data_IF_901844333901
#
_entry.id   IF_901844333901
#
_cell.length_a   1.000
_cell.length_b   1.000
_cell.length_c   1.000
_cell.angle_alpha   90.00
_cell.angle_beta   90.00
_cell.angle_gamma   90.00
#
_symmetry.space_group_name_H-M   'P 1'
#
loop_
_entity.id
_entity.type
_entity.pdbx_description
1 polymer ?
#
# COMPACT_ATOMS: atom_id res chain seq x y z
N UNK A 1 -6.86 -47.60 1.04
CA UNK A 1 -7.46 -46.02 0.86
C UNK A 1 -6.43 -45.68 2.08
N UNK A 2 -5.38 -44.98 1.68
CA UNK A 2 -4.59 -44.29 2.56
C UNK A 2 -4.89 -42.91 1.93
N UNK A 3 -4.55 -42.04 3.37
CA UNK A 3 -5.08 -40.85 3.14
C UNK A 3 -3.94 -40.03 2.84
N UNK A 4 -3.47 -39.39 2.02
CA UNK A 4 -2.31 -38.41 2.82
C UNK A 4 -2.30 -37.58 3.18
N UNK A 5 -1.91 -37.19 4.10
CA UNK A 5 -1.97 -36.28 4.95
C UNK A 5 -1.08 -34.57 4.67
N UNK A 6 -0.58 -34.55 2.93
CA UNK A 6 0.81 -33.84 2.72
C UNK A 6 0.13 -33.08 1.97
N UNK A 7 -1.50 -32.48 1.68
CA UNK A 7 -1.85 -31.73 0.81
C UNK A 7 -1.68 -30.33 1.80
N UNK A 8 -0.89 -29.71 1.67
CA UNK A 8 -0.63 -28.38 2.34
C UNK A 8 -1.70 -27.35 2.08
N UNK A 9 -2.82 -27.19 3.40
CA UNK A 9 -4.33 -25.96 2.84
C UNK A 9 -3.24 -24.63 2.83
N UNK A 10 -3.31 -23.75 2.08
CA UNK A 10 -2.97 -22.13 1.64
C UNK A 10 -3.43 -21.87 3.14
N UNK A 11 -2.43 -21.29 3.96
CA UNK A 11 -2.70 -20.44 5.28
C UNK A 11 -3.92 -19.94 5.25
N UNK A 12 -5.02 -19.93 6.11
CA UNK A 12 -6.76 -19.37 5.48
C UNK A 12 -5.92 -17.94 5.98
N UNK A 13 -6.93 -16.77 5.50
CA UNK A 13 -6.74 -15.92 6.05
C UNK A 13 -6.84 -14.77 7.45
N UNK A 14 -5.62 -14.19 7.24
CA UNK A 14 -4.96 -13.53 8.56
C UNK A 14 -5.98 -12.71 9.30
N UNK A 15 -6.64 -13.35 10.74
CA UNK A 15 -7.68 -12.13 11.06
C UNK A 15 -7.17 -10.91 11.63
N UNK A 16 -8.05 -9.90 11.61
CA UNK A 16 -7.68 -8.39 12.42
C UNK A 16 -7.04 -8.65 13.54
N UNK A 17 -7.70 -9.56 14.41
CA UNK A 17 -7.22 -9.49 15.53
C UNK A 17 -5.57 -9.77 15.54
N UNK A 18 -5.31 -11.53 14.78
CA UNK A 18 -4.02 -11.54 14.74
C UNK A 18 -2.95 -10.51 14.01
N UNK A 19 -3.60 -9.90 13.44
CA UNK A 19 -2.37 -8.77 12.44
C UNK A 19 -2.20 -8.04 13.52
N UNK A 20 -3.34 -7.47 14.50
CA UNK A 20 -2.91 -6.28 15.35
C UNK A 20 -1.67 -6.97 16.20
N UNK A 21 -2.03 -8.34 16.80
CA UNK A 21 -0.77 -8.46 17.69
C UNK A 21 0.20 -8.93 17.31
N UNK A 22 0.29 -9.34 16.01
CA UNK A 22 1.92 -9.24 15.32
C UNK A 22 2.11 -7.85 15.37
N UNK A 23 1.62 -7.06 14.61
CA UNK A 23 1.67 -5.66 14.77
C UNK A 23 2.52 -5.27 15.95
N UNK A 24 1.67 -5.02 17.11
CA UNK A 24 2.08 -4.79 18.56
C UNK A 24 3.61 -5.08 18.95
N UNK A 25 3.61 -6.84 18.60
CA UNK A 25 4.76 -7.55 19.09
C UNK A 25 6.38 -7.31 18.31
N UNK A 26 5.68 -6.88 16.96
CA UNK A 26 6.82 -6.75 16.19
C UNK A 26 7.60 -5.73 15.29
N UNK A 27 6.22 -5.03 15.25
CA UNK A 27 6.34 -3.51 14.69
C UNK A 27 7.16 -2.47 15.45
N UNK A 28 7.74 -1.53 15.43
CA UNK A 28 8.80 -0.15 15.45
C UNK A 28 8.16 0.94 15.41
N UNK A 29 7.34 1.38 16.49
CA UNK A 29 6.99 2.89 15.98
C UNK A 29 8.03 3.97 16.17
N UNK A 30 7.80 4.88 15.36
CA UNK A 30 8.63 6.46 15.43
C UNK A 30 7.70 7.44 15.32
N UNK A 31 8.53 8.82 15.66
CA UNK A 31 7.51 9.88 15.02
C UNK A 31 8.91 10.55 14.29
N UNK A 32 9.03 11.26 13.09
CA UNK A 32 10.08 12.03 12.23
C UNK A 32 9.30 13.74 12.19
N UNK A 33 10.39 14.26 12.64
CA UNK A 33 9.81 15.67 12.68
C UNK A 33 10.04 16.35 11.00
N UNK A 34 9.74 16.16 10.76
CA UNK A 34 9.52 16.98 9.45
C UNK A 34 10.01 18.75 8.97
N UNK A 35 9.60 19.24 10.42
CA UNK A 35 10.04 20.39 10.33
C UNK A 35 8.37 21.47 9.72
N UNK A 36 7.94 20.69 9.75
CA UNK A 36 6.72 20.75 8.97
C UNK A 36 5.04 20.15 10.03
N UNK A 37 5.27 19.41 10.33
CA UNK A 37 4.77 18.41 11.55
C UNK A 37 5.52 17.28 12.20
N UNK A 38 5.30 16.56 13.08
CA UNK A 38 5.22 15.40 13.63
C UNK A 38 5.21 13.89 12.98
N UNK A 39 5.26 13.51 12.21
CA UNK A 39 5.01 12.11 11.43
C UNK A 39 5.21 11.09 11.99
N UNK A 40 3.93 10.36 12.35
CA UNK A 40 3.73 9.52 12.78
C UNK A 40 4.46 8.59 11.81
N UNK A 41 5.53 6.95 12.24
CA UNK A 41 5.67 6.34 11.15
C UNK A 41 5.83 4.91 12.35
N UNK A 42 5.50 3.67 11.08
CA UNK A 42 6.37 2.35 11.47
C UNK A 42 7.01 2.03 10.76
N UNK A 43 7.94 0.97 11.08
CA UNK A 43 8.77 -0.10 10.90
C UNK A 43 8.67 -1.58 10.92
N UNK A 44 8.36 -2.40 10.52
CA UNK A 44 7.82 -3.70 10.30
C UNK A 44 8.70 -4.66 9.17
N UNK A 45 9.21 -5.59 9.86
CA UNK A 45 9.64 -6.71 8.88
C UNK A 45 11.32 -6.15 8.82
N UNK A 46 12.59 -6.64 8.05
CA UNK A 46 13.57 -7.02 7.84
C UNK A 46 13.73 -7.18 6.10
N UNK A 47 14.76 -6.69 5.66
CA UNK A 47 15.65 -6.50 3.80
C UNK A 47 15.28 -5.30 3.25
N UNK A 48 15.06 -5.32 1.89
CA UNK A 48 14.97 -4.31 1.38
C UNK A 48 13.95 -2.85 1.58
N UNK A 49 14.05 -1.69 1.63
CA UNK A 49 13.17 -0.42 1.80
C UNK A 49 11.85 -1.04 1.02
N UNK A 50 10.86 -0.94 1.89
CA UNK A 50 9.65 -0.84 1.05
C UNK A 50 8.37 0.61 1.92
N UNK A 51 8.47 1.79 1.29
CA UNK A 51 7.86 2.87 2.27
C UNK A 51 6.22 2.55 1.28
N UNK A 52 5.53 3.15 2.22
CA UNK A 52 4.04 3.07 1.69
C UNK A 52 3.34 4.41 2.04
N UNK A 53 2.42 4.88 1.45
CA UNK A 53 1.70 6.14 1.31
C UNK A 53 0.23 5.66 1.10
N UNK A 54 -0.12 5.84 2.44
CA UNK A 54 -1.38 5.71 2.06
C UNK A 54 -2.51 7.02 1.34
N UNK A 55 -3.53 6.18 0.77
CA UNK A 55 -4.79 7.08 0.39
C UNK A 55 -5.42 8.92 1.30
N UNK A 56 -6.51 9.12 0.59
CA UNK A 56 -7.25 10.28 1.37
C UNK A 56 -7.95 9.58 2.11
N UNK A 57 -8.50 10.07 3.04
CA UNK A 57 -9.41 10.03 4.40
C UNK A 57 -8.98 8.43 5.14
N UNK A 58 -7.50 8.29 5.00
CA UNK A 58 -6.75 7.10 5.44
C UNK A 58 -5.62 7.14 6.52
N UNK A 59 -4.68 6.19 7.51
CA UNK A 59 -3.69 6.43 7.95
C UNK A 59 -2.20 5.17 7.45
N UNK A 60 -1.55 4.98 8.09
CA UNK A 60 -0.64 4.13 7.71
C UNK A 60 -1.22 2.77 8.08
N UNK A 61 -2.07 2.91 9.32
CA UNK A 61 -2.64 1.67 9.53
C UNK A 61 -3.43 0.93 8.94
N UNK A 62 -3.68 1.09 7.92
CA UNK A 62 -4.52 0.37 6.73
C UNK A 62 -3.77 -0.78 5.83
N UNK A 63 -2.49 -0.13 6.12
CA UNK A 63 -1.84 -1.44 5.80
C UNK A 63 -0.82 -2.72 6.25
N UNK A 64 -1.23 -2.17 7.53
CA UNK A 64 -1.28 -3.78 8.50
C UNK A 64 -1.66 -4.70 7.76
N UNK A 65 -2.51 -5.45 7.06
CA UNK A 65 -2.63 -6.28 6.73
C UNK A 65 -2.01 -7.02 5.38
N UNK A 66 -1.41 -5.80 4.14
CA UNK A 66 -0.75 -6.56 3.30
C UNK A 66 1.22 -6.58 4.58
N UNK A 67 1.27 -5.69 5.18
CA UNK A 67 2.65 -5.45 5.65
C UNK A 67 2.77 -7.12 6.34
N UNK A 68 2.03 -7.40 7.40
CA UNK A 68 2.20 -9.14 7.70
C UNK A 68 2.64 -9.80 7.14
N UNK A 69 2.58 -10.08 5.56
CA UNK A 69 2.66 -10.86 4.62
C UNK A 69 3.88 -10.44 4.02
N UNK A 70 4.09 -9.37 3.79
CA UNK A 70 5.62 -8.57 3.10
C UNK A 70 6.75 -8.87 4.32
N UNK A 71 6.63 -8.64 5.84
CA UNK A 71 7.13 -8.62 6.39
C UNK A 71 8.35 -9.29 6.96
N UNK A 72 8.32 -10.42 5.96
CA UNK A 72 9.00 -11.92 5.78
C UNK A 72 10.23 -11.21 5.14
N UNK A 73 9.87 -10.41 3.80
CA UNK A 73 10.63 -9.89 2.42
C UNK A 73 11.56 -8.64 2.60
N UNK A 74 10.63 -8.19 3.22
CA UNK A 74 10.92 -6.54 2.96
C UNK A 74 10.48 -5.55 4.33
N UNK A 75 11.58 -4.81 4.55
CA UNK A 75 11.64 -3.53 5.72
C UNK A 75 10.67 -2.93 5.45
N UNK A 76 9.45 -3.30 5.44
CA UNK A 76 8.26 -2.10 5.29
C UNK A 76 8.04 -0.98 6.01
N UNK A 77 7.82 0.44 5.52
CA UNK A 77 7.87 1.43 6.62
C UNK A 77 6.37 2.15 5.88
N UNK A 78 5.62 2.31 6.60
CA UNK A 78 4.54 2.83 6.70
C UNK A 78 4.07 4.52 7.77
N UNK A 79 3.84 5.44 7.14
CA UNK A 79 3.95 6.73 8.00
C UNK A 79 2.74 7.65 7.44
N UNK A 80 1.95 8.08 8.44
CA UNK A 80 0.82 8.97 7.56
C UNK A 80 1.01 10.33 7.56
N UNK A 81 0.21 10.84 6.54
CA UNK A 81 0.00 12.17 6.01
C UNK A 81 0.01 12.73 7.08
N UNK A 82 0.27 14.28 6.58
CA UNK A 82 -0.43 15.49 7.98
C UNK A 82 -1.90 15.31 7.92
N UNK A 83 -1.99 15.40 9.21
CA UNK A 83 -3.53 14.88 9.80
C UNK A 83 -4.08 16.51 10.65
N UNK A 84 -3.13 17.66 10.64
CA UNK A 84 -3.41 18.75 11.43
C UNK A 84 -3.72 17.82 13.15
N UNK A 85 -3.92 19.82 13.78
CA UNK A 85 -4.08 19.35 15.06
C UNK A 85 -3.04 18.92 16.23
N UNK A 86 -3.10 17.36 16.22
CA UNK A 86 -2.13 16.83 17.56
C UNK A 86 -0.54 16.63 16.71
N UNK A 87 -0.36 16.62 15.76
CA UNK A 87 0.96 16.18 14.76
C UNK A 87 1.56 17.51 14.19
N UNK A 88 1.22 18.93 14.78
CA UNK A 88 1.39 19.81 14.64
C UNK A 88 1.53 20.74 13.38
N UNK A 89 0.73 19.99 12.07
CA UNK A 89 0.82 20.48 10.80
C UNK A 89 0.12 21.41 10.44
N UNK A 90 0.49 22.54 9.96
CA UNK A 90 -0.77 23.90 9.46
C UNK A 90 -1.49 23.38 7.94
N UNK A 91 -2.42 22.64 8.06
CA UNK A 91 -2.77 22.43 6.49
C UNK A 91 -3.16 23.04 5.46
N UNK A 92 -3.52 24.40 5.89
CA UNK A 92 -3.99 25.27 5.07
C UNK A 92 -2.56 26.06 4.52
N UNK A 93 -1.23 26.28 4.55
CA UNK A 93 -0.07 26.45 3.88
C UNK A 93 0.68 25.33 3.20
N UNK A 94 -0.10 23.59 3.52
CA UNK A 94 0.35 22.95 2.90
C UNK A 94 0.22 23.08 1.25
N UNK A 95 1.24 22.29 0.55
CA UNK A 95 1.01 22.15 -0.71
C UNK A 95 1.14 20.70 -1.15
N UNK A 96 0.60 19.99 -2.27
CA UNK A 96 1.39 18.73 -2.71
C UNK A 96 2.67 18.26 -2.60
N UNK A 97 3.24 19.81 -3.32
CA UNK A 97 5.32 20.03 -2.71
C UNK A 97 5.50 19.24 -1.69
N UNK A 98 4.95 20.15 -0.59
CA UNK A 98 5.35 19.85 1.05
C UNK A 98 4.86 17.85 1.20
N UNK A 99 4.20 17.64 1.02
CA UNK A 99 4.04 15.64 0.89
C UNK A 99 5.21 15.14 0.67
N UNK A 100 5.70 15.47 -0.86
CA UNK A 100 7.26 15.10 -1.61
C UNK A 100 7.93 15.08 -0.29
N UNK A 101 8.14 16.68 0.20
CA UNK A 101 9.39 16.73 0.69
C UNK A 101 9.31 15.88 2.14
N UNK A 102 8.14 15.68 2.96
CA UNK A 102 8.11 14.99 4.09
C UNK A 102 8.27 13.92 4.13
N UNK A 103 8.38 12.89 2.33
CA UNK A 103 8.73 11.46 1.92
C UNK A 103 10.37 12.01 2.07
N UNK A 104 11.06 12.70 1.64
CA UNK A 104 12.51 12.92 1.76
C UNK A 104 12.63 13.27 2.95
N UNK A 105 12.01 13.81 3.89
CA UNK A 105 12.61 13.98 5.37
C UNK A 105 12.44 12.84 6.22
N UNK A 106 11.80 11.77 6.29
CA UNK A 106 11.43 10.17 6.07
C UNK A 106 12.55 9.88 5.98
N UNK A 107 13.08 9.45 4.41
CA UNK A 107 13.97 8.90 4.40
C UNK A 107 15.20 9.06 4.99
N UNK A 108 15.54 10.69 5.06
CA UNK A 108 16.53 11.18 5.22
C UNK A 108 16.71 10.83 7.55
N UNK A 109 15.51 11.03 8.11
CA UNK A 109 15.62 10.52 9.02
C UNK A 109 15.80 8.94 9.39
N UNK A 110 15.61 8.51 8.45
CA UNK A 110 15.38 6.74 8.68
C UNK A 110 16.99 6.29 8.10
N UNK A 111 17.80 7.01 7.66
CA UNK A 111 18.77 6.73 6.64
C UNK A 111 19.00 5.76 5.09
N UNK A 112 17.72 6.32 4.91
CA UNK A 112 17.53 5.37 3.34
C UNK A 112 18.27 6.31 2.01
N UNK A 113 18.77 5.42 1.61
CA UNK A 113 19.73 5.78 0.13
C UNK A 113 18.78 5.94 -0.53
N UNK A 114 17.97 4.53 -0.74
CA UNK A 114 16.94 4.06 -1.91
C UNK A 114 16.19 3.42 -1.26
N UNK A 115 14.27 3.58 -1.45
CA UNK A 115 13.75 2.61 -1.20
C UNK A 115 12.49 2.25 -2.48
N UNK A 116 11.94 1.28 -2.16
CA UNK A 116 11.00 0.92 -3.15
C UNK A 116 9.38 1.55 -2.54
N UNK A 117 8.48 2.04 -3.18
CA UNK A 117 7.58 3.13 -2.78
C UNK A 117 5.86 2.40 -3.40
N UNK A 118 5.39 2.14 -2.44
CA UNK A 118 3.81 1.87 -3.02
C UNK A 118 3.04 3.14 -2.67
N UNK A 119 2.67 3.34 -3.18
CA UNK A 119 1.83 5.09 -3.03
C UNK A 119 -0.14 4.49 -3.66
N UNK A 120 -1.01 4.43 -2.55
CA UNK A 120 -2.29 3.99 -2.47
C UNK A 120 -3.42 5.41 -3.15
N UNK A 121 -3.55 5.42 -3.94
CA UNK A 121 -5.08 6.28 -4.25
C UNK A 121 -4.50 7.62 -4.04
N UNK A 122 -4.81 8.46 -3.47
CA UNK A 122 -4.21 9.83 -2.96
C UNK A 122 -2.30 9.53 -3.02
N UNK A 123 -2.21 8.77 -2.31
CA UNK A 123 -0.69 8.40 -2.04
C UNK A 123 0.52 8.04 -3.18
N UNK A 124 -0.93 7.87 -4.61
CA UNK A 124 -0.14 7.51 -5.83
C UNK A 124 0.73 9.12 -6.84
N UNK A 125 -0.34 9.93 -6.32
CA UNK A 125 0.48 11.55 -6.32
C UNK A 125 1.60 11.53 -5.95
N UNK A 126 1.77 11.57 -4.77
CA UNK A 126 3.21 11.24 -4.25
C UNK A 126 4.19 10.66 -4.61
N UNK A 127 3.90 9.60 -4.87
CA UNK A 127 4.57 8.61 -5.55
C UNK A 127 5.11 8.92 -6.84
N UNK A 128 4.65 9.31 -7.55
CA UNK A 128 4.94 9.82 -8.95
C UNK A 128 5.66 10.81 -9.27
N UNK A 129 5.34 11.80 -8.04
CA UNK A 129 5.78 13.27 -7.99
C UNK A 129 7.55 12.76 -7.48
N UNK A 130 7.53 12.23 -6.52
CA UNK A 130 8.70 11.41 -5.91
C UNK A 130 9.75 11.17 -6.87
N UNK A 131 9.24 10.19 -7.37
CA UNK A 131 9.90 9.33 -8.98
C UNK A 131 9.97 10.46 -9.76
N UNK A 132 9.59 11.53 -10.13
CA UNK A 132 10.10 12.79 -11.14
C UNK A 132 10.58 13.40 -10.42
N UNK A 133 10.90 13.70 -9.15
CA UNK A 133 11.74 14.47 -8.33
C UNK A 133 13.50 14.06 -8.08
N UNK A 134 13.44 12.88 -7.61
CA UNK A 134 14.71 11.74 -7.32
C UNK A 134 14.65 10.57 -7.85
N UNK A 135 14.50 10.20 -9.14
CA UNK A 135 14.42 8.55 -10.04
C UNK A 135 15.42 7.84 -9.57
N UNK A 136 16.56 8.42 -8.98
CA UNK A 136 17.78 7.41 -8.88
C UNK A 136 17.30 6.49 -7.41
N UNK A 137 16.54 7.63 -6.62
CA UNK A 137 16.26 7.11 -4.87
C UNK A 137 15.42 5.67 -4.95
N UNK A 138 14.14 6.26 -6.14
CA UNK A 138 13.26 4.62 -6.17
C UNK A 138 13.23 3.93 -7.20
N UNK A 139 13.54 3.03 -7.12
CA UNK A 139 14.20 2.15 -8.28
C UNK A 139 12.82 2.04 -8.72
N UNK A 140 11.69 1.19 -8.13
CA UNK A 140 10.72 0.48 -8.81
C UNK A 140 9.22 1.13 -7.86
N UNK A 141 8.17 0.86 -8.41
CA UNK A 141 7.12 2.09 -7.45
C UNK A 141 5.63 1.13 -8.31
N UNK A 142 5.13 1.03 -6.61
CA UNK A 142 3.67 0.59 -6.62
C UNK A 142 2.26 1.53 -6.67
N UNK A 143 1.66 1.47 -7.66
CA UNK A 143 0.75 2.42 -8.04
C UNK A 143 -1.00 1.85 -7.66
N UNK A 144 -1.29 1.96 -6.11
CA UNK A 144 -2.69 0.71 -6.21
C UNK A 144 -3.45 1.90 -6.37
N UNK A 145 -4.51 1.82 -7.13
CA UNK A 145 -5.69 2.69 -7.63
C UNK A 145 -5.59 4.37 -7.68
N UNK A 146 -4.42 4.10 -8.26
CA UNK A 146 -3.82 5.37 -8.05
C UNK A 146 -4.43 6.38 -9.20
N UNK A 147 -3.96 7.68 -9.49
CA UNK A 147 -3.87 8.70 -10.58
C UNK A 147 -2.84 9.41 -10.53
N UNK A 148 -3.02 10.23 -11.76
CA UNK A 148 -2.26 11.21 -12.38
C UNK A 148 -2.78 12.60 -12.34
N UNK A 149 -4.40 12.28 -12.60
CA UNK A 149 -4.91 13.63 -12.60
C UNK A 149 -6.78 13.28 -12.42
N UNK A 150 -7.22 14.02 -11.16
CA UNK A 150 -8.57 13.86 -10.91
C UNK A 150 -8.92 14.89 -10.04
N UNK A 151 -9.33 16.03 -11.16
CA UNK A 151 -9.98 17.46 -10.45
C UNK A 151 -11.46 16.99 -10.07
N UNK A 152 -11.87 17.08 -8.79
CA UNK A 152 -12.82 17.24 -8.03
C UNK A 152 -14.44 17.66 -8.56
N UNK A 153 -15.56 17.12 -9.31
CA UNK A 153 -16.64 17.59 -9.55
C UNK A 153 -16.81 18.70 -8.62
N UNK A 154 -18.02 20.08 -9.44
CA UNK A 154 -18.34 20.81 -8.20
C UNK A 154 -19.00 20.73 -7.08
N UNK A 155 -19.41 19.77 -6.78
CA UNK A 155 -20.09 19.09 -5.68
C UNK A 155 -19.26 18.34 -4.44
N UNK A 156 -18.83 17.64 -5.05
CA UNK A 156 -17.51 17.50 -4.24
C UNK A 156 -16.38 18.42 -3.75
N UNK A 157 -15.81 19.11 -4.76
CA UNK A 157 -15.03 20.49 -3.61
C UNK A 157 -16.09 21.56 -3.06
N UNK A 158 -17.41 21.48 -2.80
CA UNK A 158 -17.89 22.51 -2.29
C UNK A 158 -18.01 21.79 -0.89
N UNK A 159 -18.27 20.24 -0.69
CA UNK A 159 -18.65 19.17 0.74
C UNK A 159 -17.11 19.13 1.00
N UNK A 160 -16.16 18.93 0.10
CA UNK A 160 -14.53 18.69 0.83
C UNK A 160 -14.11 20.05 1.35
N UNK A 161 -14.33 21.28 0.97
CA UNK A 161 -14.03 22.49 1.31
C UNK A 161 -14.40 22.79 2.69
N UNK A 162 -16.07 22.12 3.18
CA UNK A 162 -16.43 22.45 4.53
C UNK A 162 -15.92 21.51 4.95
N UNK A 163 -15.33 20.39 4.50
CA UNK A 163 -14.64 19.19 5.49
C UNK A 163 -13.32 20.00 6.31
N UNK A 164 -12.63 20.81 5.92
CA UNK A 164 -11.81 21.97 6.34
C UNK A 164 -11.45 22.23 7.80
N UNK A 165 -13.28 22.65 8.05
CA UNK A 165 -13.39 23.80 9.36
C UNK A 165 -13.58 22.42 10.23
N UNK A 166 -13.52 20.98 9.92
CA UNK A 166 -14.34 19.95 11.13
C UNK A 166 -13.18 19.51 11.68
N UNK A 167 -12.97 19.78 12.99
CA UNK A 167 -11.57 19.27 13.92
C UNK A 167 -11.75 17.89 14.02
N UNK A 168 -12.54 17.46 13.86
CA UNK A 168 -13.26 15.68 14.32
C UNK A 168 -12.13 14.90 13.55
N UNK A 169 -12.56 13.37 13.60
CA UNK A 169 -12.13 12.12 13.56
C UNK A 169 -13.47 11.91 12.04
N UNK A 170 -12.78 11.13 11.36
CA UNK A 170 -14.01 10.80 10.22
C UNK A 170 -14.91 8.98 11.35
N UNK A 171 -14.62 8.71 12.37
CA UNK A 171 -15.57 8.15 12.37
C UNK A 171 -16.61 8.56 13.48
N UNK A 172 -16.79 10.36 13.77
CA UNK A 172 -17.81 10.77 14.38
C UNK A 172 -18.84 11.49 13.46
N UNK A 173 -18.27 11.43 12.18
CA UNK A 173 -19.01 11.62 11.01
C UNK A 173 -20.64 11.00 10.59
N UNK A 174 -21.48 11.05 10.74
CA UNK A 174 -22.87 10.89 10.98
C UNK A 174 -22.83 10.30 9.24
N UNK A 175 -23.69 9.13 9.16
CA UNK A 175 -24.36 7.98 8.03
C UNK A 175 -22.69 7.54 7.46
N UNK A 176 -21.44 7.55 8.18
CA UNK A 176 -20.14 7.55 7.50
C UNK A 176 -20.28 6.07 7.09
N UNK A 177 -20.77 4.81 8.03
CA UNK A 177 -20.80 3.63 7.84
C UNK A 177 -21.95 3.58 6.54
N UNK A 178 -23.25 4.31 6.61
CA UNK A 178 -24.10 3.66 5.02
C UNK A 178 -23.07 4.42 4.00
N UNK A 179 -22.57 5.17 3.81
CA UNK A 179 -21.81 5.85 2.86
C UNK A 179 -20.48 4.84 2.39
N UNK A 180 -19.65 4.25 3.37
CA UNK A 180 -18.91 3.57 3.41
C UNK A 180 -19.42 2.00 2.91
N UNK A 181 -20.88 1.32 3.30
CA UNK A 181 -21.04 0.66 2.81
C UNK A 181 -21.43 0.38 1.47
N UNK A 182 -22.27 1.25 1.05
CA UNK A 182 -22.63 1.84 -0.55
C UNK A 182 -21.65 1.62 -1.30
N UNK A 183 -20.84 2.13 -0.95
CA UNK A 183 -19.38 1.96 -1.96
C UNK A 183 -18.66 0.94 -1.98
N UNK A 184 -18.41 0.37 -0.64
CA UNK A 184 -17.12 -0.71 -0.18
C UNK A 184 -17.63 -2.22 -0.18
N UNK A 185 -19.18 -1.99 0.99
CA UNK A 185 -19.38 -3.18 1.36
C UNK A 185 -19.20 -4.82 0.34
N UNK A 186 -19.74 -4.29 -1.20
CA UNK A 186 -19.76 -5.75 -2.00
C UNK A 186 -18.35 -6.18 -2.27
N UNK A 187 -17.35 -5.42 -1.79
CA UNK A 187 -16.13 -5.87 -2.33
C UNK A 187 -15.78 -6.61 -0.90
N UNK A 188 -16.15 -6.62 -0.01
CA UNK A 188 -16.11 -7.45 1.30
C UNK A 188 -17.31 -8.60 1.19
N UNK A 189 -17.87 -9.03 0.65
CA UNK A 189 -19.02 -9.90 0.26
C UNK A 189 -17.58 -11.39 0.64
N UNK A 190 -18.15 -12.39 1.04
CA UNK A 190 -17.44 -13.37 1.69
C UNK A 190 -16.45 -13.73 2.79
N UNK A 191 -16.25 -12.41 2.94
CA UNK A 191 -15.04 -11.99 4.01
C UNK A 191 -15.86 -12.07 5.29
N UNK A 192 -14.86 -13.07 6.61
CA UNK A 192 -15.65 -12.25 7.99
C UNK A 192 -16.06 -10.58 8.27
N UNK A 193 -16.83 -10.47 8.91
CA UNK A 193 -17.59 -9.36 9.21
C UNK A 193 -16.65 -8.54 9.96
N UNK A 194 -15.81 -9.02 10.75
CA UNK A 194 -14.21 -8.68 11.88
C UNK A 194 -13.69 -7.79 10.55
N UNK A 195 -13.43 -8.13 9.41
CA UNK A 195 -13.03 -7.50 8.37
C UNK A 195 -13.00 -6.31 7.82
N UNK A 196 -14.35 -6.38 7.82
CA UNK A 196 -14.72 -4.94 7.17
C UNK A 196 -15.23 -4.20 8.96
N UNK A 197 -15.32 -4.54 9.54
CA UNK A 197 -15.27 -3.58 11.10
C UNK A 197 -14.08 -3.19 10.91
N UNK A 198 -12.95 -3.60 10.66
CA UNK A 198 -11.41 -3.46 11.14
C UNK A 198 -11.19 -2.64 10.23
N UNK A 199 -11.82 -2.70 8.55
CA UNK A 199 -11.48 -1.64 7.64
C UNK A 199 -12.58 0.21 8.00
N UNK A 200 -13.88 -0.12 8.97
CA UNK A 200 -14.10 0.88 9.06
C UNK A 200 -13.66 1.89 10.69
N UNK A 201 -13.20 0.64 11.19
CA UNK A 201 -12.77 1.41 12.47
C UNK A 201 -11.20 2.32 11.90
N UNK A 202 -10.32 1.40 11.14
CA UNK A 202 -9.45 1.94 10.84
C UNK A 202 -9.28 3.69 10.25
N UNK A 203 -9.98 3.48 9.26
CA UNK A 203 -10.31 4.48 8.19
C UNK A 203 -11.14 5.63 9.45
N UNK A 204 -11.49 5.38 10.09
CA UNK A 204 -12.41 6.52 11.07
C UNK A 204 -11.67 7.21 11.63
N UNK A 205 -10.45 6.71 12.13
CA UNK A 205 -8.99 7.37 12.75
C UNK A 205 -8.54 8.45 11.82
N UNK A 206 -8.75 8.52 10.39
CA UNK A 206 -8.26 9.67 9.81
C UNK A 206 -9.25 10.99 10.50
N UNK A 207 -8.70 11.82 9.96
CA UNK A 207 -9.21 13.70 10.57
C UNK A 207 -10.26 14.07 9.53
N UNK A 208 -11.25 14.67 9.60
CA UNK A 208 -12.43 14.98 8.30
C UNK A 208 -11.39 16.74 7.61
N UNK A 209 -10.80 17.27 8.52
CA UNK A 209 -9.78 18.64 8.04
C UNK A 209 -8.90 18.24 6.89
N UNK A 210 -8.04 17.03 7.45
CA UNK A 210 -6.79 16.48 6.45
C UNK A 210 -7.61 15.99 5.24
N UNK A 211 -8.78 15.28 4.75
CA UNK A 211 -9.57 15.17 4.15
C UNK A 211 -9.80 15.85 2.96
N UNK A 212 -10.26 17.12 3.86
CA UNK A 212 -10.84 18.59 2.93
C UNK A 212 -9.54 18.59 2.47
N UNK A 213 -8.01 18.72 3.06
CA UNK A 213 -7.36 19.43 2.75
C UNK A 213 -6.34 18.57 0.83
N UNK A 214 -6.60 17.33 1.35
CA UNK A 214 -6.31 16.40 0.73
C UNK A 214 -6.79 16.32 -0.75
N UNK A 215 -8.62 16.43 -0.52
CA UNK A 215 -9.34 16.79 -1.99
C UNK A 215 -8.74 18.17 -2.50
N UNK A 216 -8.50 19.07 -1.36
CA UNK A 216 -8.36 20.38 -2.20
C UNK A 216 -6.86 19.82 -3.42
N UNK A 217 -6.01 19.04 -2.20
CA UNK A 217 -4.94 18.90 -3.37
C UNK A 217 -4.66 18.37 -4.35
N UNK A 218 -5.27 17.03 -4.09
CA UNK A 218 -5.82 16.25 -5.77
C UNK A 218 -6.39 17.15 -6.46
N UNK A 219 -7.24 18.09 -6.37
CA UNK A 219 -7.74 18.80 -6.94
C UNK A 219 -6.93 19.60 -7.83
N UNK A 220 -5.99 19.93 -7.22
CA UNK A 220 -5.06 20.75 -8.03
C UNK A 220 -3.70 20.34 -8.41
N UNK A 221 -3.34 18.98 -8.50
CA UNK A 221 -2.41 18.25 -9.22
C UNK A 221 -2.80 17.58 -10.70
N UNK A 222 -1.78 17.91 -11.89
CA UNK A 222 -1.85 17.60 -12.88
C UNK A 222 -0.32 16.92 -13.29
N UNK A 223 -0.55 15.51 -13.15
CA UNK A 223 0.74 15.42 -13.15
C UNK A 223 1.40 14.81 -14.61
N UNK A 224 0.19 14.46 -15.44
CA UNK A 224 0.16 14.11 -16.77
C UNK A 224 1.20 14.19 -17.43
N UNK A 225 1.62 15.40 -17.89
CA UNK A 225 2.88 16.16 -18.19
C UNK A 225 4.08 15.46 -17.98
N UNK A 226 4.44 14.85 -16.10
CA UNK A 226 5.55 13.87 -15.67
C UNK A 226 5.76 13.15 -16.08
N UNK A 227 4.79 12.15 -16.54
CA UNK A 227 4.58 11.01 -16.64
C UNK A 227 5.54 9.94 -17.82
N UNK A 228 5.83 10.80 -18.95
CA UNK A 228 6.96 10.17 -19.88
C UNK A 228 8.13 10.30 -19.39
N UNK A 229 8.58 11.00 -18.36
CA UNK A 229 10.15 11.37 -18.11
C UNK A 229 10.49 10.39 -16.58
N UNK A 230 9.09 9.58 -16.08
CA UNK A 230 9.48 8.52 -15.18
C UNK A 230 9.74 7.49 -15.87
N UNK A 231 10.99 7.08 -15.50
CA UNK A 231 11.68 5.52 -16.49
C UNK A 231 11.82 4.67 -16.06
N UNK A 232 11.78 4.23 -14.06
CA UNK A 232 11.63 3.61 -13.68
C UNK A 232 10.30 2.55 -13.85
N UNK A 233 10.75 1.23 -13.17
CA UNK A 233 9.62 0.16 -13.39
C UNK A 233 8.55 0.75 -12.42
N UNK A 234 7.39 0.31 -13.24
CA UNK A 234 6.25 1.18 -12.54
C UNK A 234 4.74 -0.06 -12.22
N UNK A 235 4.28 -0.74 -11.73
CA UNK A 235 3.46 -2.07 -11.11
C UNK A 235 2.14 -0.72 -11.05
N UNK A 236 1.33 -0.93 -11.69
CA UNK A 236 -0.03 -0.48 -11.45
C UNK A 236 -0.76 -1.53 -11.08
N UNK A 237 -1.76 -1.46 -10.00
CA UNK A 237 -2.58 -2.41 -9.41
C UNK A 237 -3.98 -1.49 -9.60
N UNK A 238 -4.73 -2.30 -9.72
CA UNK A 238 -6.33 -1.91 -9.78
C UNK A 238 -7.23 -3.31 -9.32
N UNK A 239 -8.44 -2.77 -8.62
CA UNK A 239 -9.31 -3.65 -8.41
C UNK A 239 -10.46 -3.94 -9.49
N UNK A 240 -10.57 -4.68 -9.94
CA UNK A 240 -11.45 -5.07 -10.82
C UNK A 240 -12.65 -4.31 -11.09
N UNK A 241 -13.63 -4.10 -9.21
CA UNK A 241 -14.60 -4.07 -8.87
C UNK A 241 -14.25 -2.32 -7.97
N UNK A 242 -13.56 -1.33 -8.62
CA UNK A 242 -13.08 -0.59 -7.79
C UNK A 242 -13.70 0.72 -8.37
N UNK A 243 -14.85 1.04 -7.78
CA UNK A 243 -15.91 2.71 -8.00
C UNK A 243 -15.50 3.39 -8.07
N UNK A 244 -14.49 3.72 -6.69
CA UNK A 244 -13.85 4.82 -6.38
C UNK A 244 -13.33 5.65 -7.42
N UNK A 245 -11.93 4.84 -8.07
CA UNK A 245 -11.15 5.39 -8.87
C UNK A 245 -11.32 4.43 -10.21
N UNK A 246 -12.36 4.73 -11.10
CA UNK A 246 -12.66 3.83 -12.13
C UNK A 246 -11.11 3.35 -13.07
N UNK A 247 -11.31 2.76 -13.87
CA UNK A 247 -10.43 2.04 -14.44
C UNK A 247 -9.77 3.25 -15.58
N UNK A 248 -10.44 3.98 -16.11
CA UNK A 248 -9.95 4.84 -16.99
C UNK A 248 -8.68 5.68 -16.35
N UNK A 249 -8.37 5.88 -15.22
CA UNK A 249 -7.41 6.50 -14.64
C UNK A 249 -6.02 5.49 -14.61
N UNK A 250 -6.07 3.85 -14.73
CA UNK A 250 -5.01 3.63 -13.94
C UNK A 250 -4.71 2.74 -15.80
N UNK A 251 -5.76 2.87 -16.88
CA UNK A 251 -5.25 3.24 -18.53
C UNK A 251 -4.36 4.53 -18.70
N UNK A 252 -5.45 5.59 -18.10
CA UNK A 252 -4.36 7.03 -18.62
C UNK A 252 -2.71 6.81 -17.85
N UNK A 253 -2.81 6.37 -17.08
CA UNK A 253 -1.26 6.17 -16.12
C UNK A 253 -0.38 5.18 -17.16
N UNK A 254 -0.92 3.67 -17.29
CA UNK A 254 -0.52 3.06 -18.06
C UNK A 254 0.16 3.67 -19.67
N UNK A 255 -0.53 4.34 -20.16
CA UNK A 255 -0.39 5.07 -21.62
C UNK A 255 0.47 6.12 -21.60
N UNK A 256 0.52 6.95 -19.86
CA UNK A 256 1.32 8.05 -19.96
C UNK A 256 3.07 7.82 -19.28
N UNK A 257 2.62 6.38 -18.44
CA UNK A 257 4.68 6.42 -18.31
C UNK A 257 5.09 5.14 -18.89
N UNK A 258 6.78 5.37 -19.25
CA UNK A 258 7.50 4.81 -20.34
C UNK A 258 8.08 3.13 -19.54
N UNK A 259 7.57 2.65 -18.53
CA UNK A 259 7.82 1.31 -17.99
C UNK A 259 6.75 1.15 -17.01
N UNK A 260 5.30 0.98 -17.68
CA UNK A 260 4.64 0.26 -16.30
C UNK A 260 3.71 -1.23 -16.69
N UNK A 261 3.47 -1.84 -16.02
CA UNK A 261 2.71 -2.94 -16.40
C UNK A 261 1.36 -2.71 -15.34
N UNK A 262 0.23 -3.61 -15.78
CA UNK A 262 -0.92 -3.03 -14.81
C UNK A 262 -1.09 -4.66 -14.64
N UNK A 263 -1.85 -4.47 -13.61
CA UNK A 263 -2.36 -6.44 -12.71
C UNK A 263 -3.91 -5.66 -12.23
N UNK A 264 -4.76 -6.22 -12.85
CA UNK A 264 -6.22 -5.90 -12.03
C UNK A 264 -6.37 -7.48 -11.16
N UNK A 265 -6.78 -6.81 -10.29
CA UNK A 265 -7.14 -7.54 -8.72
C UNK A 265 -8.29 -7.93 -8.54
N UNK A 266 -8.78 -9.58 -9.40
CA UNK A 266 -10.19 -9.67 -9.15
C UNK A 266 -11.02 -9.86 -8.06
N UNK A 267 -11.76 -9.78 -8.13
CA UNK A 267 -13.11 -9.33 -7.29
C UNK A 267 -12.98 -8.12 -5.94
N UNK A 268 -11.34 -7.38 -6.24
CA UNK A 268 -10.82 -6.07 -5.54
C UNK A 268 -11.69 -5.36 -6.08
N UNK A 269 -12.15 -4.17 -4.66
CA UNK A 269 -12.18 -2.77 -4.92
C UNK A 269 -11.02 -1.77 -4.99
N UNK A 270 -11.46 -0.77 -3.99
CA UNK A 270 -10.69 0.31 -4.18
C UNK A 270 -9.76 -0.60 -3.20
N UNK A 271 -10.34 -0.64 -2.17
CA UNK A 271 -9.48 -1.11 -0.95
C UNK A 271 -8.34 -2.66 -0.68
N UNK A 272 -7.97 -2.90 -1.97
CA UNK A 272 -7.39 -4.37 -1.83
C UNK A 272 -6.25 -4.33 -0.52
N UNK A 273 -5.80 -3.81 0.33
CA UNK A 273 -5.04 -4.42 1.23
C UNK A 273 -5.69 -4.84 2.22
N UNK A 274 -7.39 -4.58 2.44
CA UNK A 274 -8.25 -5.56 3.18
C UNK A 274 -9.05 -6.22 3.01
N UNK A 275 -9.03 -6.32 1.46
CA UNK A 275 -10.22 -7.35 1.32
C UNK A 275 -9.64 -8.40 0.56
N UNK A 276 -8.59 -8.47 -0.22
CA UNK A 276 -7.47 -9.14 -0.82
C UNK A 276 -5.58 -9.25 -0.24
N UNK A 277 -5.20 -8.95 0.87
CA UNK A 277 -4.13 -8.55 1.14
C UNK A 277 -3.20 -9.71 0.84
N UNK A 278 -3.07 -11.34 0.94
CA UNK A 278 -2.59 -11.93 0.13
C UNK A 278 -2.45 -11.88 -1.21
N UNK A 279 -3.24 -11.87 -2.07
CA UNK A 279 -3.13 -11.53 -3.40
C UNK A 279 -2.24 -10.35 -3.65
N UNK A 280 -2.64 -9.13 -3.14
CA UNK A 280 -1.82 -7.91 -3.17
C UNK A 280 -0.10 -7.87 -3.08
N UNK A 281 0.12 -8.88 -1.75
CA UNK A 281 1.37 -8.97 -1.26
C UNK A 281 2.14 -10.03 -2.23
N UNK A 282 1.20 -11.16 -2.52
CA UNK A 282 2.25 -12.04 -3.76
C UNK A 282 2.55 -11.26 -4.91
N UNK A 283 1.39 -10.18 -5.74
CA UNK A 283 1.86 -9.16 -6.74
C UNK A 283 3.10 -8.73 -6.44
N UNK A 284 3.03 -7.98 -5.61
CA UNK A 284 4.07 -7.37 -4.83
C UNK A 284 5.26 -7.83 -4.85
N UNK A 285 5.25 -8.78 -4.07
CA UNK A 285 6.81 -9.47 -3.75
C UNK A 285 7.01 -10.15 -5.51
N UNK A 286 5.96 -10.64 -6.14
CA UNK A 286 6.40 -10.74 -7.35
C UNK A 286 7.18 -9.56 -8.65
N UNK A 287 6.92 -8.48 -8.12
CA UNK A 287 7.17 -7.53 -8.65
C UNK A 287 8.71 -6.88 -8.33
N UNK A 288 8.39 -6.98 -7.15
CA UNK A 288 10.14 -6.59 -6.14
C UNK A 288 10.76 -7.35 -6.32
N UNK A 289 10.86 -8.56 -6.20
CA UNK A 289 12.08 -9.41 -6.13
C UNK A 289 12.47 -9.98 -7.77
N UNK A 290 13.69 -9.59 -7.88
CA UNK A 290 14.60 -9.90 -9.34
C UNK A 290 14.30 -11.26 -9.51
N UNK A 291 14.12 -11.82 -11.13
CA UNK A 291 14.11 -12.83 -11.43
C UNK A 291 15.82 -13.93 -10.69
N UNK A 292 15.38 -14.94 -10.09
CA UNK A 292 16.73 -15.40 -9.94
C UNK A 292 17.24 -15.13 -7.99
N UNK A 293 16.74 -14.24 -7.33
CA UNK A 293 16.99 -13.94 -6.02
C UNK A 293 16.07 -14.99 -5.44
N UNK A 294 16.86 -16.57 -4.85
CA UNK A 294 16.34 -17.02 -4.08
C UNK A 294 15.41 -16.32 -2.79
N UNK A 295 14.66 -16.91 -2.21
CA UNK A 295 13.99 -16.65 -0.94
C UNK A 295 14.91 -16.27 0.26
N UNK A 296 15.05 -15.33 0.60
CA UNK A 296 16.08 -15.62 2.09
C UNK A 296 15.52 -16.50 3.24
N UNK A 297 16.31 -17.81 2.83
CA UNK A 297 15.83 -18.57 3.49
C UNK A 297 16.30 -17.91 5.03
N UNK A 298 15.50 -17.76 6.42
CA UNK A 298 15.99 -17.81 7.42
C UNK A 298 16.90 -18.62 8.28
N UNK A 299 18.29 -18.27 8.41
CA UNK A 299 19.58 -19.08 8.48
C UNK A 299 19.46 -19.34 10.01
N UNK A 300 18.55 -20.86 10.00
CA UNK A 300 18.33 -21.89 11.16
C UNK A 300 19.74 -22.37 11.59
N UNK A 301 20.59 -21.76 11.72
CA UNK A 301 22.19 -22.05 12.31
C UNK A 301 21.98 -21.62 13.28
N UNK A 302 21.28 -21.02 14.03
CA UNK A 302 22.03 -20.30 15.38
C UNK A 302 21.03 -20.77 16.85
N UNK A 303 20.56 -21.86 16.18
CA UNK A 303 19.96 -22.69 17.63
C UNK A 303 19.61 -23.78 17.75
N UNK A 304 21.38 -24.91 17.24
CA UNK A 304 21.54 -26.53 17.56
C UNK A 304 22.62 -26.20 18.10
N UNK A 305 22.88 -26.00 19.75
CA UNK A 305 23.61 -26.42 20.84
C UNK A 305 23.15 -27.61 21.43
N UNK A 306 23.32 -28.57 20.67
CA UNK A 306 23.21 -30.35 20.84
C UNK A 306 23.71 -31.26 20.16
N UNK A 307 24.93 -31.76 20.35
CA UNK A 307 25.63 -31.88 19.47
C UNK A 307 25.18 -34.42 19.66
N UNK A 308 23.98 -34.46 19.97
CA UNK A 308 23.72 -35.92 20.44
C UNK A 308 22.54 -35.99 19.97
N UNK A 309 21.80 -35.96 18.02
CA UNK A 309 21.27 -36.72 17.28
C UNK A 309 21.84 -36.68 15.94
N UNK A 310 22.18 -38.12 15.74
CA UNK A 310 22.40 -38.73 14.21
C UNK A 310 21.28 -38.29 13.01
N UNK A 311 21.71 -37.37 12.30
CA UNK A 311 21.09 -37.34 10.80
C UNK A 311 21.17 -38.74 10.03
N UNK A 312 20.19 -39.43 9.66
CA UNK A 312 20.48 -40.18 8.32
C UNK A 312 19.41 -39.57 7.21
N UNK A 313 20.09 -39.45 6.26
CA UNK A 313 19.25 -38.75 4.77
C UNK A 313 18.50 -39.88 4.49
N UNK A 314 17.36 -40.05 3.42
CA UNK A 314 18.23 -39.20 1.94
C UNK A 314 17.59 -38.40 1.40
N UNK A 315 17.85 -37.96 -0.13
CA UNK A 315 17.70 -37.10 -1.07
C UNK A 315 16.34 -37.65 -1.89
N UNK A 316 15.47 -37.11 -2.14
CA UNK A 316 14.74 -36.83 -3.57
C UNK A 316 14.14 -35.71 -4.13
N UNK A 317 13.94 -35.50 -5.59
CA UNK A 317 14.06 -34.34 -6.31
C UNK A 317 13.18 -33.52 -6.58
N UNK A 318 13.20 -32.12 -7.61
CA UNK A 318 12.75 -31.30 -8.12
C UNK A 318 11.05 -31.54 -8.28
N UNK A 319 10.48 -31.02 -7.84
CA UNK A 319 9.14 -30.29 -8.72
C UNK A 319 9.60 -29.11 -9.61
N UNK A 320 9.46 -29.24 -10.52
CA UNK A 320 9.55 -28.12 -11.22
C UNK A 320 8.14 -27.56 -11.69
N UNK A 321 7.26 -26.31 -11.21
CA UNK A 321 6.12 -25.62 -11.26
C UNK A 321 5.95 -24.64 -12.06
N UNK A 322 6.87 -24.52 -13.60
CA UNK A 322 6.32 -23.41 -14.09
C UNK A 322 4.51 -23.14 -14.31
N UNK A 323 3.94 -22.00 -13.77
CA UNK A 323 2.90 -21.83 -14.67
C UNK A 323 3.00 -20.41 -15.20
N UNK A 324 2.57 -20.72 -16.64
CA UNK A 324 2.81 -19.86 -17.35
C UNK A 324 1.97 -18.25 -17.53
N UNK A 325 2.75 -17.57 -17.66
CA UNK A 325 1.79 -16.17 -17.49
C UNK A 325 0.83 -15.87 -18.72
N UNK A 326 -0.21 -15.52 -18.74
CA UNK A 326 -0.87 -15.16 -20.54
C UNK A 326 0.04 -14.15 -21.04
N UNK A 327 0.55 -14.48 -22.41
CA UNK A 327 0.98 -13.41 -22.95
C UNK A 327 -0.40 -12.31 -23.49
N UNK A 328 -0.67 -11.69 -23.65
CA UNK A 328 -1.98 -10.67 -24.43
C UNK A 328 -1.32 -10.63 -25.75
N UNK A 329 -2.00 -11.08 -26.72
CA UNK A 329 -1.26 -10.94 -28.03
C UNK A 329 -1.42 -9.63 -28.86
N UNK A 330 -0.51 -9.57 -29.13
CA UNK A 330 -0.56 -7.77 -30.55
C UNK A 330 -1.29 -8.70 -31.66
N UNK A 331 -2.43 -7.70 -31.89
CA UNK A 331 -2.76 -8.19 -33.18
C UNK A 331 -2.29 -6.87 -33.97
N UNK A 332 -1.59 -7.50 -35.35
CA UNK A 332 -0.79 -7.05 -36.45
C UNK A 332 -1.79 -6.58 -37.26
N UNK A 333 -1.37 -5.90 -38.34
CA UNK A 333 -2.21 -4.62 -39.10
C UNK A 333 -3.93 -4.85 -39.16
#
# INVERSE_FOLDING_TARGET
>A
MHDDPTCGHAPGPILPAEVVARFEREAIRGVCDTGRYLMPYFTWGQGPPLVFVHGAADTAMSFRPVIARLSAHFRCIAYTLPQGHDDGARLWGYHHADLVEDLWALFAHLGLERAYVLGSSFGSTVALAAMRQHPERIPRAILQGGTAYRPLRFLERVLTFGLRFFPGKMAKLRRRERLLARIHRPCFEGLPEEVYRAFVDWTGEARLAALGHQARWLHGIDLRADLPAIRQPVLLLHGERDSVMPRRHADALLAGLGSAGLVVLEGAGHVPQYTHPEMLAGVIRQFLTPPGAAPAVPDCAATCTNPQAGCLGPASPACDGRVPLPVSGRREP
#
